data_IF_116700895403
#
_entry.id   IF_116700895403
#
_cell.length_a   1.000
_cell.length_b   1.000
_cell.length_c   1.000
_cell.angle_alpha   90.00
_cell.angle_beta   90.00
_cell.angle_gamma   90.00
#
_symmetry.space_group_name_H-M   'P 1'
#
loop_
_entity.id
_entity.type
_entity.pdbx_description
1 polymer ?
#
# COMPACT_ATOMS: atom_id res chain seq x y z
N UNK A 1 3.95 -2.06 -20.24
CA UNK A 1 2.72 -2.90 -19.73
C UNK A 1 3.02 -3.65 -18.35
N UNK A 2 2.95 -3.14 -17.15
CA UNK A 2 3.36 -3.79 -15.89
C UNK A 2 2.69 -5.08 -15.67
N UNK A 3 3.30 -6.07 -15.98
CA UNK A 3 2.19 -7.22 -15.69
C UNK A 3 1.16 -6.98 -15.00
N UNK A 4 -0.02 -7.29 -14.60
CA UNK A 4 -0.95 -7.46 -13.56
C UNK A 4 -0.64 -7.59 -12.65
N UNK A 5 0.27 -8.74 -12.41
CA UNK A 5 1.10 -9.76 -11.35
C UNK A 5 1.38 -8.95 -10.28
N UNK A 6 2.61 -7.81 -11.46
CA UNK A 6 3.64 -7.18 -10.56
C UNK A 6 2.96 -5.85 -9.65
N UNK A 7 1.98 -5.48 -10.36
CA UNK A 7 1.03 -4.42 -9.62
C UNK A 7 0.45 -4.93 -8.47
N UNK A 8 -0.07 -6.35 -8.37
CA UNK A 8 -1.02 -6.80 -6.90
C UNK A 8 0.01 -7.63 -5.98
N UNK A 9 1.48 -7.80 -6.31
CA UNK A 9 2.31 -8.23 -5.50
C UNK A 9 2.71 -6.85 -4.62
N UNK A 10 3.16 -5.95 -5.47
CA UNK A 10 3.70 -4.23 -5.25
C UNK A 10 2.66 -3.95 -4.13
N UNK A 11 1.49 -4.12 -4.15
CA UNK A 11 -0.01 -3.59 -3.62
C UNK A 11 0.05 -4.94 -1.85
N UNK A 12 0.25 -5.91 -2.13
CA UNK A 12 0.17 -6.49 -1.01
C UNK A 12 1.68 -6.46 -0.35
N UNK A 13 2.77 -5.81 -1.02
CA UNK A 13 3.53 -5.50 0.05
C UNK A 13 3.71 -4.40 0.67
N UNK A 14 3.30 -3.12 0.19
CA UNK A 14 2.37 -1.88 0.21
C UNK A 14 2.13 -1.98 1.89
N UNK A 15 0.85 -2.97 1.94
CA UNK A 15 0.12 -3.32 2.79
C UNK A 15 0.61 -4.10 3.95
N UNK A 16 1.53 -5.09 3.53
CA UNK A 16 1.95 -5.59 4.53
C UNK A 16 3.59 -4.41 5.71
N UNK A 17 4.07 -3.60 4.60
CA UNK A 17 4.98 -2.37 5.07
C UNK A 17 4.20 -1.90 6.34
N UNK A 18 2.69 -1.23 5.40
CA UNK A 18 1.52 -0.87 6.41
C UNK A 18 1.68 -1.26 7.83
N UNK A 19 1.24 -2.28 7.96
CA UNK A 19 0.93 -3.35 9.13
C UNK A 19 2.24 -3.48 9.86
N UNK A 20 3.00 -3.52 9.46
CA UNK A 20 4.75 -3.54 10.06
C UNK A 20 4.85 -2.47 10.95
N UNK A 21 4.39 -1.56 10.06
CA UNK A 21 4.47 0.02 10.59
C UNK A 21 3.60 0.47 11.49
N UNK A 22 2.29 0.19 11.80
CA UNK A 22 1.06 0.07 12.38
C UNK A 22 1.33 0.44 14.01
N UNK A 23 2.60 -0.72 14.78
CA UNK A 23 3.24 -0.29 15.95
C UNK A 23 4.02 0.96 16.47
N UNK A 24 4.30 2.11 15.12
CA UNK A 24 5.24 3.29 15.25
C UNK A 24 3.92 3.97 15.65
N UNK A 25 2.78 4.00 14.88
CA UNK A 25 1.60 4.83 15.03
C UNK A 25 1.08 4.63 16.79
N UNK A 26 0.87 3.24 16.65
CA UNK A 26 0.04 3.28 18.49
C UNK A 26 1.26 3.37 19.53
N UNK A 27 2.74 4.18 19.22
CA UNK A 27 2.91 4.70 20.28
C UNK A 27 3.50 3.43 20.61
N UNK A 28 4.08 2.01 20.61
CA UNK A 28 4.16 1.25 21.28
C UNK A 28 5.90 0.62 20.78
N UNK A 29 6.58 1.50 19.97
CA UNK A 29 7.40 1.56 19.17
C UNK A 29 8.03 3.05 18.94
N UNK A 30 9.51 3.89 19.13
CA UNK A 30 9.82 5.00 18.92
C UNK A 30 10.45 4.82 17.65
N UNK A 31 10.94 3.65 16.92
CA UNK A 31 11.85 3.51 16.17
C UNK A 31 11.85 3.82 14.79
N UNK A 32 13.04 4.96 14.60
CA UNK A 32 12.10 5.42 13.15
C UNK A 32 12.12 4.68 12.00
N UNK A 33 13.50 3.64 12.26
CA UNK A 33 13.07 2.52 11.02
C UNK A 33 11.22 2.47 10.42
N UNK A 34 10.41 1.81 11.76
CA UNK A 34 9.06 1.97 11.40
C UNK A 34 8.32 2.86 10.77
N UNK A 35 8.83 3.92 10.86
CA UNK A 35 8.21 5.38 10.80
C UNK A 35 8.28 5.28 9.11
N UNK A 36 9.64 4.58 8.96
CA UNK A 36 9.85 4.83 7.44
C UNK A 36 9.35 3.38 6.89
N UNK A 37 9.44 2.63 7.52
CA UNK A 37 8.00 1.22 6.55
C UNK A 37 6.80 1.71 6.40
N UNK A 38 6.20 2.12 7.27
CA UNK A 38 4.92 2.93 7.25
C UNK A 38 4.60 4.15 6.46
N UNK A 39 5.54 5.06 6.01
CA UNK A 39 5.50 5.93 5.09
C UNK A 39 5.28 5.24 3.81
N UNK A 40 6.43 4.71 3.72
CA UNK A 40 6.65 4.18 2.39
C UNK A 40 5.46 2.86 2.03
N UNK A 41 5.48 1.89 2.72
CA UNK A 41 3.73 0.85 2.91
C UNK A 41 2.92 1.80 1.92
N UNK A 42 2.72 2.67 2.68
CA UNK A 42 1.24 3.92 2.76
C UNK A 42 1.26 4.64 0.75
N UNK A 43 2.67 5.17 0.58
CA UNK A 43 3.17 5.83 -0.71
C UNK A 43 2.77 4.37 -1.60
N UNK A 44 3.49 3.53 -1.24
CA UNK A 44 3.68 2.11 -2.70
C UNK A 44 1.93 1.29 -2.45
N UNK A 45 1.54 1.43 -1.55
CA UNK A 45 0.11 1.15 -1.64
C UNK A 45 -1.05 2.22 -2.65
N UNK A 46 -0.79 3.32 -2.23
CA UNK A 46 -1.50 4.30 -3.09
C UNK A 46 -1.29 4.98 -4.62
N UNK A 47 -0.09 4.55 -4.86
CA UNK A 47 0.54 4.27 -6.16
C UNK A 47 -0.28 3.16 -7.19
N UNK A 48 0.11 1.75 -5.98
CA UNK A 48 -0.11 0.31 -6.73
C UNK A 48 -0.92 -0.01 -6.40
N UNK A 49 -2.25 1.27 -5.88
CA UNK A 49 -3.79 0.58 -5.40
C UNK A 49 -3.99 0.09 -6.48
N UNK A 50 -4.67 -0.99 -6.99
CA UNK A 50 -5.74 -1.62 -8.36
C UNK A 50 -6.95 -0.72 -8.70
N UNK A 51 -6.32 0.20 -9.48
CA UNK A 51 -7.34 1.16 -10.05
C UNK A 51 -8.11 0.15 -10.55
N UNK A 52 -8.66 -0.92 -10.01
CA UNK A 52 -9.74 -1.36 -11.13
C UNK A 52 -10.94 -0.79 -10.61
N UNK A 53 -11.83 -0.54 -11.24
CA UNK A 53 -12.94 -0.28 -11.82
C UNK A 53 -14.00 0.88 -11.71
N UNK A 54 -13.09 1.92 -11.58
CA UNK A 54 -14.83 3.29 -11.72
C UNK A 54 -14.72 3.51 -13.62
N UNK A 55 -14.85 2.26 -14.25
CA UNK A 55 -14.82 2.42 -15.68
C UNK A 55 -15.86 1.44 -16.14
N UNK A 56 -16.50 0.79 -15.15
CA UNK A 56 -17.64 0.26 -15.58
C UNK A 56 -19.35 0.13 -14.98
N UNK A 57 -19.77 1.68 -14.97
CA UNK A 57 -20.94 2.34 -14.97
C UNK A 57 -21.17 3.65 -15.16
N UNK A 58 -21.45 3.81 -16.49
CA UNK A 58 -22.18 4.46 -17.39
C UNK A 58 -22.07 4.39 -19.19
N UNK A 59 -22.65 2.99 -19.44
CA UNK A 59 -23.31 3.09 -20.63
C UNK A 59 -24.42 2.51 -20.56
N UNK A 60 -25.94 2.91 -20.92
CA UNK A 60 -26.87 3.13 -21.39
C UNK A 60 -27.70 4.41 -20.63
#
# INVERSE_FOLDING_TARGET
MYDKKIGTVLFVIGIAMTLIGMPYLLGYSKNEFLKYALYLGMLVTIIFTPARTIKKQNKK
#
